data_IF_042434526540
#
_entry.id   IF_042434526540
#
_cell.length_a   1.000
_cell.length_b   1.000
_cell.length_c   1.000
_cell.angle_alpha   90.00
_cell.angle_beta   90.00
_cell.angle_gamma   90.00
#
_symmetry.space_group_name_H-M   'P 1'
#
loop_
_entity.id
_entity.type
_entity.pdbx_description
1 polymer ?
#
# COMPACT_ATOMS: atom_id res chain seq x y z
N UNK A 1 -15.25 -9.29 25.58
CA UNK A 1 -15.26 -8.28 26.18
C UNK A 1 -16.82 -7.10 25.24
N UNK A 2 -18.05 -7.40 26.00
CA UNK A 2 -18.94 -6.55 25.24
C UNK A 2 -18.47 -5.03 25.87
N UNK A 3 -18.45 -4.55 24.54
CA UNK A 3 -18.55 -3.19 24.64
C UNK A 3 -19.53 -2.21 25.41
N UNK A 4 -19.21 -1.21 26.14
CA UNK A 4 -20.36 -0.75 26.16
C UNK A 4 -20.93 0.14 25.21
N UNK A 5 -21.92 0.94 25.49
CA UNK A 5 -23.01 1.34 24.92
C UNK A 5 -22.19 2.87 24.77
N UNK A 6 -21.97 3.13 25.67
CA UNK A 6 -21.00 4.54 25.93
C UNK A 6 -20.23 4.48 24.36
N UNK A 7 -18.85 3.70 24.73
CA UNK A 7 -18.40 3.23 23.64
C UNK A 7 -18.67 3.15 22.34
N UNK A 8 -19.40 2.29 22.02
CA UNK A 8 -20.27 2.41 20.78
C UNK A 8 -20.44 3.52 20.40
N UNK A 9 -21.36 4.40 21.30
CA UNK A 9 -21.94 5.49 20.98
C UNK A 9 -20.48 6.44 19.82
N UNK A 10 -19.55 6.26 20.77
CA UNK A 10 -18.27 7.05 21.13
C UNK A 10 -17.54 6.45 19.37
N UNK A 11 -17.52 5.20 19.05
CA UNK A 11 -17.19 4.97 17.88
C UNK A 11 -17.76 5.10 16.58
N UNK A 12 -19.65 5.16 16.77
CA UNK A 12 -20.31 5.66 16.05
C UNK A 12 -20.01 7.24 15.28
N UNK A 13 -20.07 8.39 16.30
CA UNK A 13 -19.53 9.50 16.08
C UNK A 13 -18.83 10.40 15.85
N UNK A 14 -17.37 9.80 16.83
CA UNK A 14 -15.88 9.74 16.22
C UNK A 14 -14.85 8.81 15.80
N UNK A 15 -15.76 7.54 15.77
CA UNK A 15 -14.81 6.52 14.89
C UNK A 15 -14.99 5.99 13.51
N UNK A 16 -14.36 5.35 13.21
CA UNK A 16 -14.88 4.60 11.93
C UNK A 16 -16.13 3.47 11.58
N UNK A 17 -16.84 3.44 12.96
CA UNK A 17 -17.84 2.47 13.30
C UNK A 17 -17.33 0.82 13.44
N UNK A 18 -18.03 0.32 12.78
CA UNK A 18 -17.95 -1.06 12.51
C UNK A 18 -16.30 -1.44 11.49
N UNK A 19 -16.44 -0.56 10.80
CA UNK A 19 -15.38 -0.66 9.82
C UNK A 19 -14.23 -0.81 10.28
N UNK A 20 -13.32 -0.22 11.28
CA UNK A 20 -12.45 -0.61 12.46
C UNK A 20 -12.25 -2.00 12.49
N UNK A 21 -13.24 -3.07 13.35
CA UNK A 21 -13.04 -4.20 13.53
C UNK A 21 -12.65 -4.78 12.38
N UNK A 22 -12.97 -4.57 11.19
CA UNK A 22 -12.67 -5.65 10.00
C UNK A 22 -11.35 -4.80 9.02
N UNK A 23 -11.33 -3.35 9.63
CA UNK A 23 -9.72 -2.98 8.45
C UNK A 23 -8.45 -3.75 9.36
N UNK A 24 -8.66 -3.74 10.21
CA UNK A 24 -7.71 -4.44 10.96
C UNK A 24 -8.05 -5.99 11.97
N UNK A 25 -8.65 -6.61 10.89
CA UNK A 25 -8.89 -7.81 11.47
C UNK A 25 -7.73 -8.92 11.24
N UNK A 26 -6.92 -9.31 11.58
CA UNK A 26 -5.83 -10.23 11.02
C UNK A 26 -6.78 -11.14 9.70
N UNK A 27 -6.03 -11.41 8.61
CA UNK A 27 -6.11 -12.25 7.39
C UNK A 27 -7.38 -11.38 6.70
N UNK A 28 -8.04 -10.25 7.03
CA UNK A 28 -8.59 -9.32 5.53
C UNK A 28 -7.53 -8.46 4.92
N UNK A 29 -8.01 -8.47 3.58
CA UNK A 29 -7.09 -8.10 2.75
C UNK A 29 -7.69 -6.73 2.06
N UNK A 30 -9.42 -6.99 1.84
CA UNK A 30 -10.05 -5.83 1.25
C UNK A 30 -11.10 -5.96 2.07
N UNK A 31 -11.50 -4.28 2.30
CA UNK A 31 -12.92 -4.44 2.90
C UNK A 31 -13.66 -3.55 1.63
N UNK A 32 -15.31 -4.26 1.24
CA UNK A 32 -15.18 -3.24 -0.32
C UNK A 32 -16.84 -2.88 0.57
N UNK A 33 -17.23 -1.48 0.70
CA UNK A 33 -18.67 -0.77 0.61
C UNK A 33 -19.11 -0.93 -0.39
N UNK A 34 -20.33 -1.83 -1.21
CA UNK A 34 -20.87 -1.75 -2.35
C UNK A 34 -22.03 -0.93 -2.12
N UNK A 35 -22.77 -0.79 -1.16
CA UNK A 35 -23.46 0.00 -1.03
C UNK A 35 -24.32 0.15 0.76
N UNK A 36 -24.27 1.22 1.39
CA UNK A 36 -25.01 1.26 2.65
C UNK A 36 -25.00 0.02 3.56
N UNK A 37 -25.81 -0.71 3.22
CA UNK A 37 -26.50 -2.21 3.09
C UNK A 37 -25.71 -3.25 2.50
N UNK A 38 -24.95 -3.20 1.65
CA UNK A 38 -23.79 -4.24 1.51
C UNK A 38 -22.84 -4.25 1.31
N UNK A 39 -21.82 -4.86 2.27
CA UNK A 39 -20.67 -4.71 2.79
C UNK A 39 -20.10 -6.06 2.62
N UNK A 40 -18.92 -6.20 2.15
CA UNK A 40 -18.25 -7.83 1.50
C UNK A 40 -16.62 -7.31 2.00
N UNK A 41 -16.12 -8.56 2.85
CA UNK A 41 -14.84 -8.56 3.04
C UNK A 41 -14.45 -9.57 2.32
N UNK A 42 -12.72 -9.25 1.88
CA UNK A 42 -11.88 -10.50 1.18
C UNK A 42 -10.71 -10.68 1.99
N UNK A 43 -11.29 -12.32 2.23
CA UNK A 43 -9.73 -12.49 3.29
C UNK A 43 -8.68 -13.18 2.66
N UNK A 44 -7.51 -13.54 2.95
CA UNK A 44 -6.37 -13.82 2.60
C UNK A 44 -6.44 -14.87 1.74
N UNK A 45 -5.98 -15.19 0.75
CA UNK A 45 -6.63 -16.51 -0.11
C UNK A 45 -8.08 -15.93 -1.38
N UNK A 46 -8.30 -14.53 -1.03
CA UNK A 46 -8.77 -13.69 -2.36
C UNK A 46 -10.19 -14.62 -2.23
N UNK A 47 -10.77 -15.10 -0.76
CA UNK A 47 -12.20 -15.57 -0.81
C UNK A 47 -13.07 -14.14 -0.32
N UNK A 48 -14.16 -14.22 -1.14
CA UNK A 48 -14.85 -12.62 -0.91
C UNK A 48 -16.39 -13.31 0.18
N UNK A 49 -16.59 -12.43 1.38
CA UNK A 49 -17.81 -13.34 2.37
C UNK A 49 -18.05 -11.50 2.60
N UNK A 50 -19.60 -11.80 2.35
CA UNK A 50 -20.82 -11.08 2.80
C UNK A 50 -20.68 -11.01 4.45
N UNK A 51 -20.55 -9.24 4.88
CA UNK A 51 -20.54 -9.26 6.53
C UNK A 51 -21.98 -8.95 6.96
N UNK A 52 -22.71 -9.28 7.86
CA UNK A 52 -23.76 -9.17 8.36
C UNK A 52 -23.67 -7.32 8.91
N UNK A 53 -22.82 -6.60 9.42
CA UNK A 53 -22.47 -5.41 9.71
C UNK A 53 -23.04 -4.54 8.90
N UNK A 54 -23.80 -3.22 8.78
CA UNK A 54 -24.28 -2.65 7.81
C UNK A 54 -24.61 -0.95 8.48
N UNK A 55 -24.51 0.23 7.83
CA UNK A 55 -25.02 1.41 8.13
C UNK A 55 -26.25 1.43 7.96
N UNK A 56 -26.88 1.93 9.05
CA UNK A 56 -28.14 2.63 8.90
C UNK A 56 -28.57 3.28 7.77
N UNK A 57 -27.89 4.30 7.12
CA UNK A 57 -28.55 4.85 5.92
C UNK A 57 -27.84 5.30 5.27
N UNK A 58 -27.81 5.40 3.83
CA UNK A 58 -26.86 5.89 2.52
C UNK A 58 -26.01 7.39 2.97
N UNK A 59 -26.58 8.51 4.10
CA UNK A 59 -26.27 9.36 4.42
C UNK A 59 -25.27 9.19 5.75
N UNK A 60 -25.54 7.67 6.33
CA UNK A 60 -24.83 7.46 7.38
C UNK A 60 -23.35 6.96 6.62
N UNK A 61 -23.35 6.01 6.02
CA UNK A 61 -22.73 5.89 5.08
C UNK A 61 -21.11 7.26 4.81
N UNK A 62 -22.28 8.01 4.05
CA UNK A 62 -21.45 8.70 3.43
C UNK A 62 -20.30 9.71 4.57
N UNK A 63 -20.94 9.96 5.66
CA UNK A 63 -20.37 10.99 7.11
C UNK A 63 -19.72 10.30 7.62
N UNK A 64 -19.51 8.62 7.78
CA UNK A 64 -18.39 7.49 8.45
C UNK A 64 -17.33 7.97 7.54
N UNK A 65 -17.32 7.71 6.27
CA UNK A 65 -16.66 7.75 5.42
C UNK A 65 -15.38 8.66 5.36
N UNK A 66 -16.77 9.87 5.34
CA UNK A 66 -15.88 11.54 4.74
C UNK A 66 -15.51 11.69 6.26
N UNK A 67 -15.72 11.28 7.69
CA UNK A 67 -15.10 11.48 8.60
C UNK A 67 -13.30 10.34 8.68
N UNK A 68 -13.48 9.45 7.93
CA UNK A 68 -12.21 8.69 7.72
C UNK A 68 -10.98 9.67 6.95
N UNK A 69 -11.89 10.03 6.13
CA UNK A 69 -10.81 10.41 5.27
C UNK A 69 -10.25 11.85 5.59
N UNK A 70 -11.20 12.46 6.23
CA UNK A 70 -10.99 13.74 6.72
C UNK A 70 -9.62 13.93 7.99
N UNK A 71 -10.05 12.42 8.64
CA UNK A 71 -9.09 12.43 9.51
C UNK A 71 -7.42 12.36 9.17
N UNK A 72 -7.45 11.66 7.49
CA UNK A 72 -6.42 11.74 7.03
C UNK A 72 -5.81 12.69 6.15
N UNK A 73 -6.49 13.86 6.46
CA UNK A 73 -6.58 14.88 5.59
C UNK A 73 -6.89 15.10 4.02
N UNK A 74 -7.72 14.11 3.47
CA UNK A 74 -8.20 14.38 2.51
C UNK A 74 -10.08 14.82 2.69
N UNK A 75 -10.24 14.94 1.18
CA UNK A 75 -11.72 15.42 1.12
C UNK A 75 -12.61 15.21 0.27
N UNK A 76 -13.43 15.03 0.72
CA UNK A 76 -14.88 14.06 -0.58
C UNK A 76 -15.78 15.27 -0.32
N UNK A 77 -16.37 15.78 -1.50
CA UNK A 77 -17.72 16.77 -1.65
C UNK A 77 -18.60 16.53 -2.58
N UNK A 78 -19.39 17.33 -3.32
CA UNK A 78 -19.80 17.41 -4.48
C UNK A 78 -18.82 17.88 -5.79
N UNK A 79 -17.27 18.58 -5.60
CA UNK A 79 -17.31 18.92 -6.71
C UNK A 79 -15.74 17.93 -6.71
N UNK A 80 -15.40 16.87 -5.58
CA UNK A 80 -14.67 16.02 -5.85
C UNK A 80 -14.78 14.89 -5.10
N UNK A 81 -16.52 14.08 -5.91
CA UNK A 81 -16.82 13.22 -5.59
C UNK A 81 -16.44 11.45 -5.96
N UNK A 82 -15.05 11.75 -5.75
CA UNK A 82 -13.98 10.35 -6.12
C UNK A 82 -12.58 11.06 -5.62
N UNK A 83 -12.34 9.99 -4.50
CA UNK A 83 -10.79 10.24 -3.95
C UNK A 83 -10.70 9.19 -3.20
N UNK A 84 -9.24 9.21 -3.90
CA UNK A 84 -7.85 7.69 -3.91
C UNK A 84 -7.08 8.24 -2.71
N UNK A 85 -6.39 7.57 -1.31
CA UNK A 85 -5.87 7.92 -0.38
C UNK A 85 -5.35 6.74 0.43
N UNK A 86 -4.81 7.66 1.32
CA UNK A 86 -4.27 6.11 2.64
C UNK A 86 -4.92 6.61 3.94
N UNK A 87 -5.54 5.70 4.77
CA UNK A 87 -6.22 6.00 5.41
C UNK A 87 -5.15 5.48 6.68
N UNK A 88 -4.09 4.79 6.71
CA UNK A 88 -2.68 4.51 7.54
C UNK A 88 -1.97 4.21 6.54
N UNK A 89 -0.41 3.88 6.94
CA UNK A 89 0.47 3.62 5.55
C UNK A 89 0.42 2.44 4.91
N UNK A 90 -0.61 1.57 5.61
CA UNK A 90 -0.72 0.18 5.06
C UNK A 90 -2.41 -0.28 5.14
N UNK A 91 -3.06 0.86 4.55
CA UNK A 91 -4.30 0.60 4.29
C UNK A 91 -4.88 2.15 3.45
N UNK A 92 -5.16 1.03 1.68
CA UNK A 92 -5.03 2.11 1.19
C UNK A 92 -7.05 2.12 1.02
N UNK A 93 -7.80 3.46 0.49
CA UNK A 93 -8.63 3.91 0.17
C UNK A 93 -9.21 4.25 -1.25
N UNK A 94 -10.41 3.76 -1.41
CA UNK A 94 -10.50 4.46 -2.96
C UNK A 94 -12.39 4.72 -2.76
N UNK A 95 -12.75 6.04 -2.61
CA UNK A 95 -14.08 6.06 -2.42
C UNK A 95 -14.98 6.87 -3.60
N UNK A 96 -15.56 6.77 -4.07
CA UNK A 96 -16.45 7.36 -5.10
C UNK A 96 -18.07 7.73 -4.21
N UNK A 97 -18.72 8.52 -4.31
CA UNK A 97 -19.88 9.25 -4.21
C UNK A 97 -20.69 9.91 -4.37
N UNK A 98 -22.15 10.79 -4.86
CA UNK A 98 -22.85 11.10 -5.22
C UNK A 98 -22.19 12.51 -6.08
N UNK A 99 -21.97 12.69 -7.14
CA UNK A 99 -23.22 12.04 -8.75
C UNK A 99 -22.49 10.80 -9.39
N UNK A 100 -21.39 10.34 -8.93
CA UNK A 100 -20.78 9.14 -9.81
C UNK A 100 -21.52 8.03 -9.61
N UNK A 101 -21.90 7.61 -7.75
CA UNK A 101 -22.77 6.81 -7.45
C UNK A 101 -24.37 7.13 -7.19
N UNK A 102 -25.38 5.99 -7.18
CA UNK A 102 -26.89 6.16 -7.13
C UNK A 102 -26.78 6.67 -5.66
N UNK A 103 -28.32 7.45 -5.41
CA UNK A 103 -28.05 8.59 -4.13
C UNK A 103 -28.62 7.44 -3.20
N UNK A 104 -29.60 6.30 -3.75
CA UNK A 104 -29.56 5.14 -2.72
C UNK A 104 -28.73 4.33 -2.52
N UNK A 105 -27.80 4.23 -3.35
CA UNK A 105 -26.39 3.36 -2.74
C UNK A 105 -25.38 4.09 -1.45
N UNK A 106 -25.77 5.57 -1.58
CA UNK A 106 -25.09 6.32 -0.54
C UNK A 106 -23.33 6.61 -0.74
N UNK A 107 -22.25 5.28 -0.63
CA UNK A 107 -20.91 5.69 -1.15
C UNK A 107 -20.89 3.89 -1.86
N UNK A 108 -19.74 3.94 -2.50
CA UNK A 108 -19.14 3.15 -2.90
C UNK A 108 -17.42 3.52 -2.77
N UNK A 109 -16.78 1.91 -1.83
CA UNK A 109 -15.57 2.35 -1.01
C UNK A 109 -15.03 1.20 -1.09
N UNK A 110 -13.26 1.07 -1.75
CA UNK A 110 -12.56 -0.37 -1.70
C UNK A 110 -11.43 0.22 -0.30
N UNK A 111 -11.34 -0.50 0.46
CA UNK A 111 -10.44 -0.58 1.50
C UNK A 111 -9.48 -1.45 1.47
N UNK A 112 -8.45 -1.37 1.13
CA UNK A 112 -7.28 -2.97 0.82
C UNK A 112 -6.15 -1.91 1.80
N UNK A 113 -6.24 -3.48 2.58
CA UNK A 113 -5.29 -3.27 3.75
C UNK A 113 -3.56 -3.90 3.06
N UNK A 114 -2.86 -3.92 2.73
CA UNK A 114 -1.69 -4.00 2.13
C UNK A 114 -0.95 -4.70 3.49
N UNK A 115 -0.84 -6.18 3.26
CA UNK A 115 -0.70 -6.94 4.46
C UNK A 115 1.42 -6.86 4.11
N UNK A 116 1.92 -6.08 4.40
CA UNK A 116 2.99 -6.04 4.45
C UNK A 116 3.74 -7.37 5.33
N UNK A 117 3.67 -8.86 4.25
CA UNK A 117 4.27 -9.71 5.05
C UNK A 117 6.03 -9.65 4.78
N UNK A 118 6.68 -9.72 5.65
CA UNK A 118 7.72 -9.99 5.40
C UNK A 118 8.39 -11.58 5.24
N UNK A 119 8.62 -11.84 3.83
CA UNK A 119 8.52 -12.88 3.09
C UNK A 119 10.11 -13.74 3.42
N UNK A 120 10.46 -14.94 4.12
CA UNK A 120 11.40 -15.40 4.38
C UNK A 120 11.25 -16.40 2.86
N UNK A 121 12.70 -16.79 3.19
CA UNK A 121 13.27 -17.58 1.96
C UNK A 121 12.74 -18.92 2.53
N UNK A 122 12.41 -19.07 3.59
CA UNK A 122 11.84 -20.51 4.22
C UNK A 122 10.41 -20.75 3.63
N UNK A 123 9.50 -19.44 3.40
CA UNK A 123 8.34 -19.75 3.15
C UNK A 123 8.10 -19.96 1.32
N UNK A 124 8.96 -19.20 0.91
CA UNK A 124 9.15 -19.29 -0.20
C UNK A 124 9.47 -21.01 -1.14
N UNK A 125 10.30 -21.37 -0.19
CA UNK A 125 10.81 -23.02 -0.12
C UNK A 125 9.46 -23.49 0.28
N UNK A 126 8.90 -23.43 0.84
CA UNK A 126 7.89 -24.60 1.48
C UNK A 126 6.46 -24.36 1.04
N UNK A 127 6.32 -23.43 -0.15
CA UNK A 127 5.01 -23.09 -1.09
C UNK A 127 5.32 -23.73 -2.20
N UNK A 128 6.88 -23.64 -2.51
CA UNK A 128 6.97 -24.34 -3.89
C UNK A 128 7.58 -23.15 -4.91
N UNK A 129 7.12 -22.12 -4.56
CA UNK A 129 7.52 -20.86 -5.78
C UNK A 129 8.24 -20.75 -5.70
N UNK A 130 9.95 -21.20 -5.30
CA UNK A 130 11.13 -20.99 -5.66
C UNK A 130 12.08 -22.00 -5.22
N UNK A 131 12.98 -22.88 -5.80
CA UNK A 131 14.08 -23.56 -5.12
C UNK A 131 15.20 -22.79 -4.79
N UNK A 132 16.10 -23.34 -3.66
CA UNK A 132 17.02 -22.95 -3.03
C UNK A 132 18.21 -22.49 -3.67
N UNK A 133 18.14 -22.95 -5.09
CA UNK A 133 19.40 -22.47 -6.37
C UNK A 133 18.79 -21.04 -6.48
N UNK A 134 17.62 -21.12 -7.41
CA UNK A 134 17.05 -20.09 -7.70
C UNK A 134 16.96 -18.92 -6.33
N UNK A 135 16.69 -19.31 -5.73
CA UNK A 135 17.11 -17.50 -4.17
C UNK A 135 18.43 -17.64 -4.55
N UNK A 136 19.52 -18.51 -4.77
CA UNK A 136 21.00 -18.05 -4.52
C UNK A 136 21.10 -17.27 -5.33
N UNK A 137 20.82 -17.93 -6.64
CA UNK A 137 21.08 -16.94 -7.83
C UNK A 137 20.39 -15.62 -7.91
N UNK A 138 19.07 -15.32 -7.66
CA UNK A 138 18.77 -13.76 -7.81
C UNK A 138 19.41 -13.03 -6.43
N UNK A 139 20.04 -13.85 -5.47
CA UNK A 139 20.35 -13.03 -4.69
C UNK A 139 22.26 -12.61 -4.87
N UNK A 140 22.47 -13.68 -5.65
CA UNK A 140 23.72 -13.14 -6.55
C UNK A 140 23.83 -11.73 -7.26
N UNK A 141 22.77 -11.89 -8.29
CA UNK A 141 22.04 -10.57 -9.77
C UNK A 141 22.06 -9.73 -8.48
N UNK A 142 21.57 -9.15 -7.23
CA UNK A 142 20.86 -8.21 -6.82
C UNK A 142 22.79 -7.77 -6.26
N UNK A 143 23.35 -8.52 -5.57
CA UNK A 143 24.60 -8.46 -4.96
C UNK A 143 25.57 -7.80 -6.31
N UNK A 144 25.53 -8.32 -7.42
CA UNK A 144 26.01 -7.98 -8.42
C UNK A 144 25.56 -6.86 -9.21
N UNK A 145 24.83 -6.18 -8.53
CA UNK A 145 24.25 -5.48 -9.75
C UNK A 145 23.11 -5.15 -10.73
N UNK A 146 22.61 -7.14 -10.77
CA UNK A 146 22.34 -7.07 -12.24
C UNK A 146 21.10 -6.54 -12.45
N UNK A 147 20.64 -6.06 -13.08
CA UNK A 147 18.73 -5.36 -13.52
C UNK A 147 18.13 -6.95 -13.53
N UNK A 148 16.78 -6.97 -12.14
CA UNK A 148 16.23 -7.65 -12.64
C UNK A 148 14.73 -7.05 -13.18
N UNK A 149 13.93 -8.26 -13.69
CA UNK A 149 12.43 -7.66 -14.33
C UNK A 149 11.47 -8.83 -13.75
N UNK A 150 10.74 -8.40 -13.01
CA UNK A 150 9.35 -9.67 -12.10
C UNK A 150 8.02 -8.96 -13.14
N UNK A 151 7.72 -9.86 -13.82
CA UNK A 151 6.13 -10.03 -14.63
C UNK A 151 5.58 -11.16 -14.17
N UNK A 152 4.76 -11.35 -14.38
CA UNK A 152 3.71 -11.79 -13.95
C UNK A 152 2.46 -11.57 -14.11
N UNK A 153 0.83 -12.33 -14.23
CA UNK A 153 -0.53 -11.87 -13.62
C UNK A 153 -1.01 -11.17 -12.18
N UNK A 154 -1.95 -10.45 -12.16
CA UNK A 154 -2.52 -10.23 -10.88
C UNK A 154 -2.14 -11.48 -9.60
N UNK A 155 -2.08 -11.25 -8.34
CA UNK A 155 -1.71 -12.34 -7.53
C UNK A 155 -0.83 -13.38 -7.55
N UNK A 156 -0.13 -13.24 -8.77
CA UNK A 156 0.94 -14.53 -9.00
C UNK A 156 2.20 -14.47 -7.83
N UNK A 157 2.36 -13.44 -6.71
CA UNK A 157 3.26 -13.02 -6.06
C UNK A 157 4.51 -12.14 -6.01
N UNK A 158 4.28 -11.16 -7.25
CA UNK A 158 5.72 -10.29 -7.83
C UNK A 158 5.86 -9.84 -6.44
N UNK A 159 5.06 -8.53 -6.33
CA UNK A 159 5.36 -7.89 -4.77
C UNK A 159 6.02 -8.83 -4.14
N UNK A 160 5.58 -9.46 -3.85
CA UNK A 160 6.26 -11.15 -2.65
C UNK A 160 7.41 -11.24 -2.71
N UNK A 161 7.76 -11.88 -3.76
CA UNK A 161 9.27 -12.40 -4.49
C UNK A 161 9.78 -11.06 -4.45
N UNK A 162 9.41 -9.75 -4.45
CA UNK A 162 10.20 -8.39 -5.16
C UNK A 162 10.88 -8.07 -3.59
N UNK A 163 9.76 -8.14 -2.79
CA UNK A 163 10.12 -7.73 -1.09
C UNK A 163 11.09 -8.36 -0.24
N UNK A 164 11.22 -10.06 -1.12
CA UNK A 164 12.22 -10.42 -0.52
C UNK A 164 13.40 -10.56 -1.52
N UNK A 165 13.32 -9.93 -2.28
CA UNK A 165 14.84 -9.93 -3.12
C UNK A 165 15.23 -8.64 -2.75
N UNK A 166 14.56 -7.74 -2.65
CA UNK A 166 15.04 -6.22 -2.19
C UNK A 166 15.46 -6.47 -0.20
N UNK A 167 15.35 -7.61 0.53
CA UNK A 167 15.77 -8.14 1.42
C UNK A 167 16.76 -8.25 1.84
N UNK A 168 17.36 -9.02 0.64
CA UNK A 168 18.61 -8.98 0.43
C UNK A 168 19.99 -7.99 0.01
N UNK A 169 19.80 -7.08 -0.12
CA UNK A 169 20.11 -6.05 -0.37
C UNK A 169 21.55 -5.72 0.58
N UNK A 170 22.58 -5.75 0.82
CA UNK A 170 23.55 -5.36 1.57
C UNK A 170 23.18 -3.97 2.82
N UNK A 171 23.62 -3.57 3.61
CA UNK A 171 22.73 -2.87 4.77
C UNK A 171 23.55 -1.53 4.74
N UNK A 172 24.98 -1.85 3.66
CA UNK A 172 25.45 -0.94 3.79
C UNK A 172 25.27 -0.19 1.99
N UNK A 173 24.60 -0.73 1.18
CA UNK A 173 23.72 -0.11 -0.01
C UNK A 173 22.70 0.72 0.19
N UNK A 174 22.66 1.33 -0.18
CA UNK A 174 21.18 2.83 -0.14
C UNK A 174 20.36 1.83 -1.34
N UNK A 175 19.14 1.63 -0.99
CA UNK A 175 17.74 1.37 -1.49
C UNK A 175 17.15 2.30 -1.37
N UNK A 176 16.18 2.53 -2.83
CA UNK A 176 14.87 3.65 -2.81
C UNK A 176 13.88 2.82 -3.82
N UNK A 177 12.98 2.87 -2.72
CA UNK A 177 11.83 2.09 -3.56
C UNK A 177 10.94 3.36 -4.47
N UNK A 178 10.45 3.23 -5.48
CA UNK A 178 9.92 4.22 -6.33
C UNK A 178 8.18 3.16 -6.22
N UNK A 179 7.07 3.66 -5.98
CA UNK A 179 6.10 3.35 -6.04
C UNK A 179 4.62 4.01 -6.03
N UNK A 180 3.59 3.45 -6.54
CA UNK A 180 2.54 4.20 -7.35
C UNK A 180 1.60 4.18 -6.38
N UNK A 181 1.38 5.22 -5.77
CA UNK A 181 0.00 5.52 -4.82
C UNK A 181 0.16 4.82 -3.09
N UNK A 182 0.89 3.79 -3.48
CA UNK A 182 0.82 3.40 -1.92
C UNK A 182 2.29 2.88 -1.70
N UNK A 183 2.69 2.76 -0.45
CA UNK A 183 3.52 1.95 0.14
C UNK A 183 3.35 0.56 0.48
N UNK A 184 4.10 -0.12 -0.81
CA UNK A 184 3.69 -1.76 -0.91
C UNK A 184 4.98 -2.32 0.06
N UNK A 185 6.23 -1.92 0.52
CA UNK A 185 7.20 -2.51 1.28
C UNK A 185 7.66 -1.70 2.19
N UNK A 186 7.84 -2.81 3.47
CA UNK A 186 8.71 -2.40 4.61
C UNK A 186 10.34 -2.82 4.68
N UNK A 187 10.92 -2.42 4.14
CA UNK A 187 12.41 -2.56 4.33
C UNK A 187 13.18 -2.08 5.00
N UNK A 188 12.87 -1.79 5.97
CA UNK A 188 13.40 -0.74 7.09
C UNK A 188 13.61 -1.67 8.33
N UNK A 189 15.18 -2.22 8.05
CA UNK A 189 15.53 -3.01 9.42
C UNK A 189 15.93 -2.32 10.52
N UNK A 190 15.52 -2.70 11.95
CA UNK A 190 15.57 -1.76 13.15
C UNK A 190 16.23 -2.70 13.83
N UNK A 191 16.96 -2.30 14.52
CA UNK A 191 18.01 -3.01 16.10
C UNK A 191 16.80 -3.59 17.11
N UNK A 192 17.31 -4.00 18.01
CA UNK A 192 16.07 -4.23 19.35
C UNK A 192 15.97 -3.35 19.88
N UNK A 193 16.59 -1.55 19.90
CA UNK A 193 16.52 -0.74 20.66
C UNK A 193 15.78 0.72 19.23
N UNK A 194 14.91 0.03 18.17
CA UNK A 194 14.45 1.00 17.33
C UNK A 194 15.34 1.57 16.20
N UNK A 195 16.51 1.27 16.30
CA UNK A 195 17.55 2.20 15.93
C UNK A 195 17.46 1.28 14.22
N UNK A 196 17.88 2.71 13.21
CA UNK A 196 17.93 2.13 11.59
C UNK A 196 19.06 1.26 11.14
N UNK A 197 19.20 0.57 10.77
CA UNK A 197 20.52 -0.43 10.52
C UNK A 197 20.83 -0.57 8.82
N UNK A 198 19.64 -0.07 8.38
CA UNK A 198 20.16 -0.06 6.77
C UNK A 198 19.65 1.19 6.33
N UNK A 199 20.21 1.72 5.19
CA UNK A 199 20.15 3.32 4.55
C UNK A 199 18.49 3.03 2.95
N UNK A 200 17.59 3.00 3.27
CA UNK A 200 16.08 2.63 2.50
C UNK A 200 15.49 4.27 2.83
N UNK A 201 14.74 4.65 1.57
CA UNK A 201 13.80 5.80 1.10
C UNK A 201 12.88 5.06 0.27
N UNK A 202 11.51 5.51 0.78
CA UNK A 202 10.56 5.29 -0.11
C UNK A 202 9.78 6.27 -0.72
N UNK A 203 9.29 5.95 -1.67
CA UNK A 203 9.21 7.60 -2.59
C UNK A 203 7.77 7.39 -3.27
N UNK A 204 6.72 8.06 -3.15
CA UNK A 204 5.41 7.79 -3.47
C UNK A 204 4.86 8.84 -5.08
N UNK A 205 4.54 8.51 -5.95
CA UNK A 205 3.88 9.64 -6.50
C UNK A 205 2.95 9.79 -6.06
N UNK A 206 2.42 10.70 -6.55
CA UNK A 206 1.50 11.76 -5.90
C UNK A 206 0.77 12.49 -7.29
N UNK A 207 -0.40 11.99 -7.95
CA UNK A 207 -1.15 12.23 -8.87
C UNK A 207 -1.60 13.20 -8.50
N UNK A 208 -1.69 14.70 -9.49
CA UNK A 208 -2.55 15.59 -9.20
C UNK A 208 -2.99 15.82 -10.84
N UNK A 209 -4.21 16.70 -10.84
CA UNK A 209 -5.22 17.54 -11.85
C UNK A 209 -3.78 18.65 -12.50
N UNK A 210 -3.30 19.08 -11.35
CA UNK A 210 -2.72 20.40 -11.85
C UNK A 210 -1.46 19.58 -11.93
N UNK A 211 -0.48 19.67 -13.46
CA UNK A 211 0.29 18.93 -14.19
C UNK A 211 1.83 19.70 -13.41
N UNK A 212 1.69 21.03 -12.36
CA UNK A 212 2.83 21.38 -11.71
C UNK A 212 2.84 20.67 -10.17
N UNK A 213 1.88 20.24 -10.37
CA UNK A 213 1.91 19.65 -8.62
C UNK A 213 2.04 17.92 -8.65
N UNK A 214 1.84 17.43 -9.71
CA UNK A 214 1.50 15.84 -10.51
C UNK A 214 3.38 15.34 -10.71
N UNK A 215 3.33 14.81 -9.74
CA UNK A 215 4.55 13.68 -8.80
C UNK A 215 4.48 12.24 -9.47
N UNK A 216 4.52 12.44 -10.83
CA UNK A 216 4.75 10.82 -11.68
C UNK A 216 5.86 9.68 -11.30
N UNK A 217 6.34 8.89 -11.70
CA UNK A 217 7.04 8.01 -11.56
C UNK A 217 8.59 8.41 -12.54
N UNK A 218 8.62 8.65 -13.53
CA UNK A 218 9.52 9.55 -14.10
C UNK A 218 10.12 10.69 -13.45
N UNK A 219 9.21 11.57 -13.34
CA UNK A 219 10.16 12.75 -12.55
C UNK A 219 10.65 12.07 -11.09
N UNK A 220 10.38 11.22 -10.24
CA UNK A 220 10.98 10.36 -9.30
C UNK A 220 12.00 9.53 -9.40
N UNK A 221 12.11 9.35 -10.66
CA UNK A 221 13.20 8.49 -11.25
C UNK A 221 14.58 8.92 -11.41
N UNK A 222 14.10 9.96 -12.13
CA UNK A 222 15.14 11.13 -12.66
C UNK A 222 15.54 11.77 -11.40
N UNK A 223 14.98 11.99 -10.26
CA UNK A 223 15.91 12.42 -9.50
C UNK A 223 16.79 11.22 -8.55
N UNK A 224 16.34 10.14 -8.50
CA UNK A 224 16.90 9.12 -8.24
C UNK A 224 18.38 8.75 -8.94
N UNK A 225 18.31 8.90 -9.91
CA UNK A 225 19.37 8.56 -10.82
C UNK A 225 20.58 9.73 -10.93
N UNK A 226 19.72 10.96 -10.55
CA UNK A 226 21.17 12.22 -10.32
C UNK A 226 21.39 11.93 -9.02
N UNK A 227 20.89 11.31 -7.88
CA UNK A 227 21.07 11.10 -6.45
C UNK A 227 22.83 9.87 -6.76
N UNK A 228 22.35 8.85 -7.55
CA UNK A 228 22.86 7.54 -7.45
C UNK A 228 24.23 7.97 -8.78
N UNK A 229 24.23 8.71 -9.63
CA UNK A 229 25.38 9.82 -10.57
C UNK A 229 26.57 9.88 -9.85
N UNK A 230 26.46 10.02 -8.53
CA UNK A 230 27.29 10.64 -7.40
C UNK A 230 28.41 9.52 -7.00
N UNK A 231 27.50 8.36 -7.15
CA UNK A 231 28.02 6.97 -6.62
C UNK A 231 28.93 6.21 -7.61
N UNK A 232 28.27 6.27 -8.80
CA UNK A 232 29.07 5.43 -10.03
C UNK A 232 29.41 6.37 -11.03
N UNK A 233 30.55 6.04 -11.47
CA UNK A 233 30.97 6.91 -12.94
C UNK A 233 30.55 7.24 -13.83
N UNK A 234 29.35 7.62 -14.43
CA UNK A 234 28.89 8.23 -15.81
C UNK A 234 29.87 7.62 -16.82
N UNK A 235 29.30 7.10 -18.14
CA UNK A 235 29.93 7.06 -18.97
C UNK A 235 30.71 8.13 -19.78
N UNK A 236 29.82 9.48 -19.35
CA UNK A 236 30.08 10.31 -19.84
C UNK A 236 31.24 11.59 -18.49
N UNK A 237 31.42 10.50 -17.71
CA UNK A 237 32.72 11.23 -16.76
C UNK A 237 34.27 10.66 -17.31
N UNK A 238 33.75 9.19 -18.21
CA UNK A 238 35.47 8.57 -18.73
C UNK A 238 35.36 9.72 -19.96
N UNK A 239 34.61 9.94 -20.78
CA UNK A 239 34.52 10.89 -21.85
C UNK A 239 35.61 12.15 -21.77
N UNK A 240 35.48 12.86 -20.78
CA UNK A 240 35.67 14.16 -19.88
C UNK A 240 37.22 14.05 -19.21
N UNK A 241 37.58 12.88 -19.24
CA UNK A 241 39.31 12.81 -18.58
C UNK A 241 39.91 12.62 -19.67
N UNK A 242 39.70 12.36 -20.86
CA UNK A 242 40.66 12.20 -22.39
C UNK A 242 40.90 13.60 -22.81
#
# INVERSE_FOLDING_TARGET
>A
RQMCIRDRLYEDMAGYSFLKKWIYKPGIEEVNINAYNDIEVIEAGGRSVKIPDKFSSPQHAIDVVRRMLNACGMVIDDTMPSVIGFLDKNVRISVDKTPIVDPEVGINASIRIVNQQTVSAQKLLDSGSATAEMLHFLTACIRYGVSVCIAGATGSGKTTIMAWLLSQVPDNRRLITIEEGSREFDLVKRDEHGNILNSVVHLLTRPSENPSLNINQDFLLERVLRCLLYTSPSPRDYAASR
#
